data_IF_828116127943
#
_entry.id   IF_828116127943
#
_cell.length_a   1.000
_cell.length_b   1.000
_cell.length_c   1.000
_cell.angle_alpha   90.00
_cell.angle_beta   90.00
_cell.angle_gamma   90.00
#
_symmetry.space_group_name_H-M   'P 1'
#
loop_
_entity.id
_entity.type
_entity.pdbx_description
1 polymer ?
#
# COMPACT_ATOMS: atom_id res chain seq x y z
N UNK A 1 48.11 -19.41 11.07
CA UNK A 1 47.57 -19.96 10.00
C UNK A 1 46.68 -18.97 9.15
N UNK A 2 47.49 -19.59 8.14
CA UNK A 2 46.99 -18.76 6.95
C UNK A 2 45.52 -18.30 6.70
N UNK A 3 44.74 -17.54 6.02
CA UNK A 3 43.01 -17.12 5.88
C UNK A 3 42.87 -17.92 4.26
N UNK A 4 41.83 -19.07 5.03
CA UNK A 4 41.54 -19.80 3.99
C UNK A 4 40.82 -18.87 2.76
N UNK A 5 41.26 -18.84 1.34
CA UNK A 5 40.37 -18.27 0.45
C UNK A 5 39.28 -18.31 0.74
N UNK A 6 38.10 -17.74 0.96
CA UNK A 6 36.52 -17.05 0.77
C UNK A 6 35.74 -17.25 -0.23
N UNK A 7 36.10 -18.72 -0.93
CA UNK A 7 34.84 -19.17 -2.08
C UNK A 7 34.10 -19.58 -1.56
N UNK A 8 32.91 -19.22 -2.63
CA UNK A 8 31.63 -20.08 -1.92
C UNK A 8 31.23 -21.15 -1.75
N UNK A 9 31.29 -21.57 -0.74
CA UNK A 9 30.34 -23.10 -0.60
C UNK A 9 29.42 -23.08 -1.05
N UNK A 10 29.40 -23.61 -2.44
CA UNK A 10 28.31 -24.21 -3.45
C UNK A 10 27.71 -25.51 -2.96
N UNK A 11 26.96 -25.48 -2.06
CA UNK A 11 25.85 -27.04 -1.51
C UNK A 11 25.68 -27.85 -2.87
N UNK A 12 26.63 -28.95 -2.53
CA UNK A 12 25.84 -30.18 -3.85
C UNK A 12 26.48 -29.86 -4.90
N UNK A 13 26.43 -31.17 -6.08
CA UNK A 13 26.29 -30.95 -7.19
C UNK A 13 25.14 -30.88 -7.24
N UNK A 14 24.52 -29.73 -8.44
CA UNK A 14 23.30 -30.07 -8.76
C UNK A 14 22.69 -31.54 -9.99
N UNK A 15 22.79 -32.44 -8.81
CA UNK A 15 22.49 -33.58 -9.04
C UNK A 15 20.95 -33.54 -10.60
N UNK A 16 20.97 -33.54 -11.57
CA UNK A 16 19.86 -33.22 -12.14
C UNK A 16 19.70 -31.74 -12.98
N UNK A 17 21.03 -30.71 -12.57
CA UNK A 17 20.44 -29.35 -13.47
C UNK A 17 20.92 -29.28 -14.77
N UNK A 18 20.71 -28.59 -15.79
CA UNK A 18 20.56 -28.36 -17.23
C UNK A 18 21.68 -27.70 -17.29
N UNK A 19 23.13 -28.21 -17.34
CA UNK A 19 24.51 -27.57 -17.55
C UNK A 19 24.53 -27.09 -19.05
N UNK A 20 25.06 -26.33 -19.22
CA UNK A 20 25.94 -26.02 -20.50
C UNK A 20 27.44 -25.46 -20.48
N UNK A 21 28.17 -24.94 -21.84
CA UNK A 21 29.60 -24.95 -21.37
C UNK A 21 29.84 -24.05 -22.10
N UNK A 22 29.81 -22.82 -21.42
CA UNK A 22 30.12 -20.96 -22.18
C UNK A 22 31.83 -21.02 -21.44
N UNK A 23 32.63 -20.80 -22.55
CA UNK A 23 34.71 -20.25 -22.19
C UNK A 23 34.71 -19.06 -21.83
N UNK A 24 33.07 -18.34 -21.44
CA UNK A 24 33.88 -16.71 -20.87
C UNK A 24 33.61 -16.38 -19.58
N UNK A 25 32.85 -17.81 -18.97
CA UNK A 25 32.64 -18.26 -17.30
C UNK A 25 33.76 -18.75 -16.75
N UNK A 26 34.70 -17.65 -17.18
CA UNK A 26 35.56 -17.61 -16.02
C UNK A 26 36.03 -18.46 -14.37
N UNK A 27 35.06 -17.38 -13.46
CA UNK A 27 34.72 -17.94 -12.86
C UNK A 27 33.85 -19.51 -12.10
N UNK A 28 33.48 -20.30 -13.13
CA UNK A 28 33.14 -21.33 -13.10
C UNK A 28 33.38 -22.12 -13.75
N UNK A 29 34.62 -22.56 -14.34
CA UNK A 29 35.23 -23.59 -15.17
C UNK A 29 34.61 -23.87 -16.40
N UNK A 30 34.17 -22.57 -16.94
CA UNK A 30 33.52 -23.03 -18.28
C UNK A 30 31.94 -23.48 -17.69
N UNK A 31 31.44 -23.40 -17.29
CA UNK A 31 30.43 -24.63 -16.71
C UNK A 31 28.73 -23.25 -16.02
N UNK A 32 28.49 -23.41 -17.04
CA UNK A 32 26.80 -22.64 -17.06
C UNK A 32 25.36 -23.19 -16.89
N UNK A 33 24.81 -22.69 -15.51
CA UNK A 33 22.97 -23.13 -15.59
C UNK A 33 22.58 -23.20 -17.11
N UNK A 34 21.78 -23.86 -17.53
CA UNK A 34 21.11 -23.84 -18.94
C UNK A 34 19.64 -24.07 -18.53
N UNK A 35 19.20 -24.18 -16.99
CA UNK A 35 17.47 -24.55 -16.96
C UNK A 35 16.94 -23.41 -17.39
N UNK A 36 15.66 -23.90 -16.86
CA UNK A 36 14.47 -23.20 -17.63
C UNK A 36 14.25 -21.70 -16.68
N UNK A 37 14.65 -21.89 -15.32
CA UNK A 37 14.74 -21.34 -14.04
C UNK A 37 15.82 -20.12 -14.53
N UNK A 38 17.04 -20.94 -14.85
CA UNK A 38 18.27 -20.05 -15.18
C UNK A 38 18.04 -18.81 -15.86
N UNK A 39 17.59 -19.32 -17.17
CA UNK A 39 18.41 -18.96 -17.98
C UNK A 39 16.42 -17.16 -17.92
N UNK A 40 15.60 -17.62 -17.67
CA UNK A 40 14.43 -16.84 -17.17
C UNK A 40 15.20 -15.80 -16.41
N UNK A 41 15.89 -15.83 -15.34
CA UNK A 41 16.56 -14.80 -14.37
C UNK A 41 17.55 -14.29 -14.90
N UNK A 42 18.58 -14.59 -15.30
CA UNK A 42 20.05 -14.13 -15.97
C UNK A 42 19.18 -12.89 -17.59
N UNK A 43 17.65 -13.35 -17.92
CA UNK A 43 17.39 -12.66 -18.85
C UNK A 43 16.67 -11.51 -18.38
N UNK A 44 15.71 -11.59 -17.19
CA UNK A 44 15.29 -10.68 -16.12
C UNK A 44 16.44 -9.80 -16.01
N UNK A 45 17.95 -10.39 -15.22
CA UNK A 45 18.58 -9.46 -14.65
C UNK A 45 19.37 -8.65 -16.09
N UNK A 46 20.26 -9.09 -17.45
CA UNK A 46 20.27 -8.68 -17.95
C UNK A 46 19.71 -7.60 -18.54
N UNK A 47 18.67 -7.40 -18.65
CA UNK A 47 17.31 -6.77 -19.44
C UNK A 47 17.24 -5.69 -18.79
N UNK A 48 17.91 -5.61 -17.39
CA UNK A 48 17.81 -4.25 -16.22
C UNK A 48 18.99 -3.70 -16.10
N UNK A 49 20.40 -4.35 -16.17
CA UNK A 49 21.67 -4.25 -16.59
C UNK A 49 21.89 -2.75 -17.34
N UNK A 50 22.21 -1.88 -16.75
CA UNK A 50 22.74 -0.82 -18.20
C UNK A 50 24.27 -1.02 -17.96
N UNK A 51 25.42 -1.60 -18.89
CA UNK A 51 26.86 -1.93 -18.98
C UNK A 51 27.75 -0.58 -19.12
N UNK A 52 26.75 0.53 -19.79
CA UNK A 52 27.81 2.35 -20.04
C UNK A 52 28.28 2.57 -18.87
N UNK A 53 28.06 2.24 -17.36
CA UNK A 53 28.40 2.21 -16.39
C UNK A 53 28.73 2.05 -15.47
N UNK A 54 30.05 1.97 -14.87
CA UNK A 54 30.81 1.05 -14.04
C UNK A 54 30.10 0.70 -12.66
N UNK A 55 29.92 -0.69 -12.30
CA UNK A 55 29.59 -0.71 -10.75
C UNK A 55 30.50 -0.22 -9.80
N UNK A 56 31.66 0.34 -9.65
CA UNK A 56 31.69 1.02 -9.15
C UNK A 56 31.86 2.47 -8.48
N UNK A 57 31.38 2.98 -9.56
CA UNK A 57 30.97 4.23 -9.45
C UNK A 57 29.53 4.46 -8.52
N UNK A 58 28.68 4.26 -9.54
CA UNK A 58 27.26 4.18 -9.16
C UNK A 58 26.39 2.55 -9.69
N UNK A 59 26.59 1.82 -8.46
CA UNK A 59 26.10 0.72 -8.84
C UNK A 59 24.30 0.32 -8.73
N UNK A 60 24.11 1.83 -8.26
CA UNK A 60 22.25 1.71 -8.70
C UNK A 60 22.15 1.86 -10.14
N UNK A 61 22.99 2.76 -10.99
CA UNK A 61 22.46 2.79 -11.88
C UNK A 61 23.32 1.55 -12.76
N UNK A 62 24.61 1.43 -12.72
CA UNK A 62 24.42 -0.12 -13.37
C UNK A 62 23.50 -1.20 -13.20
N UNK A 63 22.87 -1.48 -12.16
CA UNK A 63 21.80 -2.56 -11.80
C UNK A 63 20.61 -2.52 -12.32
N UNK A 64 20.09 -1.26 -12.28
CA UNK A 64 18.49 -0.86 -12.56
C UNK A 64 18.47 0.10 -12.90
N UNK A 65 19.53 0.76 -14.13
CA UNK A 65 19.16 1.83 -14.92
C UNK A 65 18.33 1.50 -15.92
N UNK A 66 18.40 0.56 -16.87
CA UNK A 66 17.23 0.07 -17.33
C UNK A 66 15.99 -0.51 -16.85
N UNK A 67 15.68 -0.70 -15.69
CA UNK A 67 14.52 -1.21 -15.08
C UNK A 67 13.32 -0.48 -15.63
N UNK A 68 13.16 1.27 -15.15
CA UNK A 68 12.12 1.67 -16.07
C UNK A 68 12.23 2.26 -17.40
N UNK A 69 13.34 2.06 -18.37
CA UNK A 69 13.34 2.57 -19.42
C UNK A 69 12.17 1.41 -20.62
N UNK A 70 12.40 0.18 -19.57
CA UNK A 70 11.84 -1.26 -20.51
C UNK A 70 10.26 -1.19 -19.85
N UNK A 71 9.77 -0.41 -19.29
CA UNK A 71 9.01 -0.39 -18.41
C UNK A 71 8.01 0.80 -18.40
N UNK A 72 7.12 0.99 -19.42
CA UNK A 72 6.13 2.22 -19.25
C UNK A 72 5.49 2.04 -17.96
N UNK A 73 5.53 3.31 -16.94
CA UNK A 73 5.08 4.06 -15.70
C UNK A 73 3.83 3.70 -16.26
N UNK A 74 2.61 3.18 -15.66
CA UNK A 74 1.13 3.61 -15.90
C UNK A 74 0.76 4.87 -15.55
N UNK A 75 0.06 5.78 -15.92
CA UNK A 75 0.09 7.29 -15.47
C UNK A 75 -1.01 7.04 -14.09
N UNK A 76 -1.56 6.40 -13.62
CA UNK A 76 -1.45 6.01 -11.88
C UNK A 76 -0.92 5.55 -11.06
N UNK A 77 0.32 5.49 -10.84
CA UNK A 77 1.41 4.89 -10.45
C UNK A 77 2.63 6.11 -10.11
N UNK A 78 2.90 6.87 -8.92
CA UNK A 78 3.97 7.83 -8.45
C UNK A 78 5.41 6.96 -9.01
N UNK A 79 5.53 5.97 -8.77
CA UNK A 79 6.72 5.29 -8.90
C UNK A 79 6.17 3.86 -9.11
N UNK A 80 7.16 3.40 -10.03
CA UNK A 80 7.68 1.61 -10.47
C UNK A 80 8.68 0.70 -10.21
N UNK A 81 8.91 0.14 -9.17
CA UNK A 81 9.55 -0.76 -8.86
C UNK A 81 9.36 -2.02 -8.40
N UNK A 82 9.99 -3.01 -8.23
CA UNK A 82 10.12 -4.58 -8.73
C UNK A 82 8.84 -4.74 -7.53
N UNK A 83 8.53 -4.56 -6.06
CA UNK A 83 7.77 -4.80 -5.19
C UNK A 83 6.68 -4.38 -5.60
N UNK A 84 6.42 -2.81 -6.66
CA UNK A 84 5.15 -2.57 -6.83
C UNK A 84 4.64 -3.47 -8.33
N UNK A 85 5.41 -3.99 -9.51
CA UNK A 85 5.28 -5.14 -9.94
C UNK A 85 4.60 -6.40 -10.25
N UNK A 86 5.24 -6.98 -8.77
CA UNK A 86 5.26 -8.22 -7.78
C UNK A 86 3.49 -7.99 -7.31
N UNK A 87 3.91 -7.03 -6.59
CA UNK A 87 2.22 -6.74 -5.64
C UNK A 87 0.53 -6.42 -7.21
N UNK A 88 1.45 -5.82 -8.29
CA UNK A 88 0.23 -5.36 -9.52
C UNK A 88 -0.53 -6.77 -9.81
N UNK A 89 0.95 -7.56 -9.74
CA UNK A 89 0.88 -9.34 -10.97
C UNK A 89 0.02 -10.12 -9.32
N UNK A 90 -0.07 -9.73 -7.97
CA UNK A 90 -1.03 -10.40 -7.08
C UNK A 90 -1.91 -9.80 -7.62
N UNK A 91 -2.53 -8.60 -7.63
CA UNK A 91 -3.54 -8.35 -7.70
C UNK A 91 -4.50 -8.44 -8.92
N UNK A 92 -3.45 -8.62 -9.83
CA UNK A 92 -4.30 -9.38 -11.09
C UNK A 92 -4.86 -10.31 -11.08
N UNK A 93 -3.92 -11.58 -10.31
CA UNK A 93 -4.65 -13.29 -9.82
C UNK A 93 -5.39 -12.85 -9.06
N UNK A 94 -5.85 -12.09 -7.66
CA UNK A 94 -6.72 -11.96 -6.80
C UNK A 94 -7.92 -11.27 -7.84
N UNK A 95 -7.43 -10.34 -8.37
CA UNK A 95 -9.30 -9.94 -9.14
C UNK A 95 -9.83 -10.63 -9.73
N UNK A 96 -8.81 -11.72 -10.76
CA UNK A 96 -9.71 -12.76 -11.49
C UNK A 96 -10.25 -14.01 -10.45
N UNK A 97 -9.39 -13.93 -9.28
CA UNK A 97 -10.49 -14.88 -8.28
C UNK A 97 -11.46 -14.25 -7.43
N UNK A 98 -11.51 -13.18 -7.51
CA UNK A 98 -13.10 -12.05 -6.69
C UNK A 98 -13.69 -12.56 -7.63
N UNK A 99 -13.54 -12.06 -9.46
CA UNK A 99 -14.54 -12.11 -10.40
C UNK A 99 -15.23 -13.61 -10.54
N UNK A 100 -14.60 -14.50 -9.87
CA UNK A 100 -15.48 -15.73 -10.52
C UNK A 100 -17.20 -15.98 -9.90
N UNK A 101 -17.33 -16.24 -10.88
CA UNK A 101 -19.27 -16.62 -10.43
C UNK A 101 -18.95 -17.08 -8.57
N UNK A 102 -20.17 -17.18 -7.63
CA UNK A 102 -20.37 -17.25 -6.53
C UNK A 102 -20.78 -18.76 -6.34
N UNK A 103 -19.79 -19.66 -6.15
CA UNK A 103 -20.38 -21.13 -6.39
C UNK A 103 -21.05 -21.66 -4.95
N UNK A 104 -22.19 -22.44 -5.16
CA UNK A 104 -22.91 -22.61 -3.35
C UNK A 104 -22.48 -23.35 -2.52
N UNK A 105 -21.21 -24.17 -3.23
CA UNK A 105 -20.33 -25.20 -2.69
C UNK A 105 -18.92 -24.32 -1.89
N UNK A 106 -18.57 -23.23 -2.03
CA UNK A 106 -17.79 -22.45 -1.71
C UNK A 106 -18.19 -22.18 -0.46
N UNK A 107 -16.76 -21.69 0.59
CA UNK A 107 -16.62 -21.40 1.85
C UNK A 107 -17.61 -20.54 1.90
N UNK A 108 -18.12 -19.68 3.29
CA UNK A 108 -18.59 -18.66 3.76
C UNK A 108 -18.18 -17.32 3.11
N UNK A 109 -16.43 -17.22 3.16
CA UNK A 109 -15.87 -16.59 3.46
C UNK A 109 -15.39 -16.03 1.92
N UNK A 110 -15.55 -16.97 1.50
CA UNK A 110 -14.94 -16.64 -0.22
C UNK A 110 -16.53 -16.33 -0.76
N UNK A 111 -17.53 -16.95 -0.17
CA UNK A 111 -18.45 -16.15 -0.91
C UNK A 111 -18.96 -14.51 -0.55
N UNK A 112 -18.50 -14.06 0.63
CA UNK A 112 -18.50 -13.00 0.94
C UNK A 112 -17.73 -12.15 0.39
N UNK A 113 -16.66 -12.86 0.15
CA UNK A 113 -15.42 -11.71 -0.48
C UNK A 113 -15.41 -11.35 -1.64
N UNK A 114 -16.32 -12.65 -2.45
CA UNK A 114 -16.50 -11.83 -4.13
C UNK A 114 -17.73 -11.25 -3.67
N UNK A 115 -18.54 -11.45 -3.02
CA UNK A 115 -20.08 -10.80 -2.81
C UNK A 115 -19.66 -9.17 -2.90
N UNK A 116 -18.94 -8.87 -1.68
CA UNK A 116 -18.23 -7.56 -1.54
C UNK A 116 -17.65 -7.47 -2.36
N UNK A 117 -16.84 -7.62 -3.00
CA UNK A 117 -15.77 -7.61 -4.37
C UNK A 117 -16.91 -6.70 -5.57
N UNK A 118 -17.87 -7.82 -5.68
CA UNK A 118 -19.22 -7.61 -6.97
C UNK A 118 -19.60 -6.31 -6.50
N UNK A 119 -20.28 -6.04 -5.17
CA UNK A 119 -20.22 -4.77 -4.88
C UNK A 119 -19.65 -3.26 -5.02
N UNK A 120 -18.67 -3.48 -4.85
CA UNK A 120 -17.16 -2.78 -5.44
C UNK A 120 -17.82 -2.46 -6.58
N UNK A 121 -18.04 -2.77 -7.58
CA UNK A 121 -17.56 -2.72 -8.74
C UNK A 121 -19.28 -2.41 -9.73
N UNK A 122 -20.21 -2.57 -8.50
CA UNK A 122 -21.60 -1.98 -9.17
C UNK A 122 -21.55 -0.51 -9.29
N UNK A 123 -20.77 0.49 -10.01
CA UNK A 123 -20.92 1.76 -10.42
C UNK A 123 -22.36 2.46 -10.44
N UNK A 124 -23.09 1.51 -11.45
CA UNK A 124 -24.71 2.29 -10.90
C UNK A 124 -25.31 2.20 -9.89
N UNK A 125 -25.42 1.04 -9.13
CA UNK A 125 -25.67 1.40 -7.63
C UNK A 125 -25.30 2.33 -6.81
N UNK A 126 -23.77 2.64 -7.00
CA UNK A 126 -22.71 3.65 -5.66
C UNK A 126 -23.69 5.01 -6.57
N UNK A 127 -23.95 5.22 -7.74
CA UNK A 127 -24.30 6.76 -8.44
C UNK A 127 -25.74 7.05 -7.79
N UNK A 128 -26.19 5.82 -7.89
CA UNK A 128 -27.59 5.91 -7.01
C UNK A 128 -27.66 6.06 -5.84
N UNK A 129 -27.10 5.44 -4.59
CA UNK A 129 -27.32 5.06 -3.04
C UNK A 129 -26.01 5.68 -2.57
N UNK A 130 -25.03 6.61 -3.58
CA UNK A 130 -23.85 6.45 -2.75
C UNK A 130 -23.84 8.48 -2.08
N UNK A 131 -25.10 8.89 -2.17
CA UNK A 131 -24.99 10.08 -1.48
C UNK A 131 -25.83 10.14 -0.09
N UNK A 132 -27.19 9.18 -0.55
CA UNK A 132 -28.21 8.58 0.59
C UNK A 132 -26.97 8.41 1.81
N UNK A 133 -26.53 6.98 1.07
CA UNK A 133 -25.49 6.69 2.49
C UNK A 133 -24.50 7.34 2.68
N UNK A 134 -23.54 7.82 2.49
CA UNK A 134 -22.81 9.37 3.09
C UNK A 134 -23.62 10.29 3.73
N UNK A 135 -24.77 10.63 3.41
CA UNK A 135 -25.64 11.53 4.74
C UNK A 135 -26.03 10.85 5.75
N UNK A 136 -26.25 9.66 5.44
CA UNK A 136 -26.87 8.48 6.62
C UNK A 136 -25.71 8.62 7.61
N UNK A 137 -24.60 8.47 6.94
CA UNK A 137 -23.49 8.58 7.73
C UNK A 137 -23.01 9.46 9.00
N UNK A 138 -23.04 10.70 7.96
CA UNK A 138 -22.78 11.48 8.68
C UNK A 138 -23.82 12.02 9.72
N UNK A 139 -25.02 12.23 9.36
CA UNK A 139 -26.13 11.72 10.37
C UNK A 139 -25.66 10.81 11.41
N UNK A 140 -25.67 9.88 11.68
CA UNK A 140 -25.42 8.86 12.58
C UNK A 140 -23.85 9.24 13.63
N UNK A 141 -23.25 10.17 13.03
CA UNK A 141 -21.99 10.39 13.63
C UNK A 141 -21.91 12.30 13.92
N UNK A 142 -23.67 12.32 14.35
CA UNK A 142 -23.72 13.79 14.96
C UNK A 142 -23.69 14.76 13.88
N UNK A 143 -23.37 14.75 12.64
CA UNK A 143 -23.74 15.42 11.47
C UNK A 143 -22.60 16.21 11.53
N UNK A 144 -22.62 17.35 10.16
CA UNK A 144 -21.24 17.88 9.70
C UNK A 144 -21.44 19.41 9.61
N UNK A 145 -21.27 20.58 10.72
CA UNK A 145 -21.60 21.79 10.37
C UNK A 145 -21.46 22.63 9.03
N UNK A 146 -20.65 22.15 8.16
CA UNK A 146 -20.61 22.87 6.83
C UNK A 146 -21.38 22.31 6.26
N UNK A 147 -21.60 21.43 6.46
CA UNK A 147 -23.19 20.96 5.32
C UNK A 147 -24.82 21.35 5.59
N UNK A 148 -24.63 21.37 7.03
CA UNK A 148 -26.00 21.79 7.48
C UNK A 148 -26.09 23.19 8.26
N UNK A 149 -25.31 23.58 8.06
CA UNK A 149 -25.25 25.07 8.42
C UNK A 149 -25.77 25.24 9.39
N UNK A 150 -26.93 26.28 9.37
CA UNK A 150 -27.81 26.65 11.21
C UNK A 150 -29.01 25.58 11.76
N UNK A 151 -28.92 24.76 10.31
CA UNK A 151 -29.92 23.90 10.95
C UNK A 151 -28.38 22.49 11.94
N UNK A 152 -27.41 22.23 12.23
CA UNK A 152 -26.63 21.93 12.69
C UNK A 152 -26.77 22.41 14.39
N UNK A 153 -26.11 21.41 15.36
CA UNK A 153 -27.20 21.72 16.52
C UNK A 153 -25.71 20.40 17.29
N UNK A 154 -25.19 21.70 18.38
CA UNK A 154 -24.29 20.73 19.32
C UNK A 154 -24.89 19.93 20.04
N UNK A 155 -23.97 18.90 20.21
CA UNK A 155 -24.13 17.65 20.72
C UNK A 155 -24.61 17.81 22.55
N UNK A 156 -25.16 17.06 22.77
CA UNK A 156 -25.57 17.06 24.28
C UNK A 156 -24.76 16.47 25.37
N UNK A 157 -23.25 16.12 25.00
CA UNK A 157 -22.22 15.24 25.56
C UNK A 157 -20.85 15.78 24.96
N UNK A 158 -19.90 15.45 25.68
CA UNK A 158 -18.70 15.68 25.65
C UNK A 158 -17.99 15.39 24.43
N UNK A 159 -16.55 15.79 24.10
CA UNK A 159 -16.34 15.35 22.75
C UNK A 159 -15.49 14.29 22.93
N UNK A 160 -14.96 13.60 23.72
CA UNK A 160 -14.43 12.18 24.12
C UNK A 160 -15.88 11.18 23.88
N UNK A 161 -17.22 11.45 24.02
CA UNK A 161 -17.87 10.02 23.99
C UNK A 161 -18.28 10.73 22.27
N UNK A 162 -18.56 11.98 21.45
CA UNK A 162 -18.12 11.69 20.33
C UNK A 162 -17.42 11.28 19.81
N UNK A 163 -16.08 10.98 19.95
CA UNK A 163 -14.79 10.35 19.08
C UNK A 163 -15.09 8.57 19.68
N UNK A 164 -15.35 8.76 20.91
CA UNK A 164 -15.64 7.08 21.21
C UNK A 164 -16.94 6.20 19.99
N UNK A 165 -18.42 7.40 19.95
CA UNK A 165 -19.43 7.12 18.97
C UNK A 165 -19.01 6.80 17.56
N UNK A 166 -18.35 7.98 16.68
CA UNK A 166 -17.48 7.27 15.85
C UNK A 166 -16.89 6.52 15.61
N UNK A 167 -16.23 5.89 16.42
CA UNK A 167 -15.09 4.67 16.23
C UNK A 167 -15.97 3.81 16.70
N UNK A 168 -17.25 3.89 17.34
CA UNK A 168 -17.54 2.71 17.45
C UNK A 168 -18.85 2.38 16.21
N UNK A 169 -19.19 3.13 15.66
CA UNK A 169 -20.09 3.26 14.53
C UNK A 169 -19.70 3.25 13.50
N UNK A 170 -18.50 3.90 13.22
CA UNK A 170 -17.76 3.73 11.37
C UNK A 170 -16.02 2.51 11.79
N UNK A 171 -15.61 2.80 12.63
CA UNK A 171 -14.32 2.21 12.64
C UNK A 171 -13.24 3.17 12.33
N UNK A 172 -13.90 4.81 11.62
CA UNK A 172 -12.50 5.42 11.66
C UNK A 172 -11.84 6.25 13.27
N UNK A 173 -10.74 5.71 13.02
CA UNK A 173 -9.60 6.43 13.91
C UNK A 173 -8.91 7.62 14.06
N UNK A 174 -8.69 8.17 15.02
CA UNK A 174 -7.04 8.73 14.23
C UNK A 174 -7.10 10.68 13.69
N UNK A 175 -8.96 10.75 14.25
CA UNK A 175 -9.79 11.70 13.97
C UNK A 175 -8.78 13.36 14.79
N UNK A 176 -9.05 13.05 15.90
CA UNK A 176 -8.05 13.77 17.16
C UNK A 176 -6.97 12.83 17.80
N UNK A 177 -7.05 11.90 18.58
CA UNK A 177 -6.66 10.34 18.95
C UNK A 177 -6.63 9.08 18.48
N UNK A 178 -5.43 8.74 18.19
CA UNK A 178 -5.40 7.27 17.64
C UNK A 178 -5.57 6.17 18.96
N UNK A 179 -6.52 5.26 18.88
CA UNK A 179 -6.64 4.41 20.25
C UNK A 179 -6.25 2.82 19.32
N UNK A 180 -5.14 2.21 19.86
CA UNK A 180 -5.51 0.92 19.49
C UNK A 180 -4.97 0.16 20.70
N UNK A 181 -5.34 -1.38 20.38
CA UNK A 181 -5.31 -2.24 21.65
C UNK A 181 -3.74 -2.92 21.11
N UNK A 182 -2.56 -2.91 21.80
CA UNK A 182 -1.29 -3.42 20.88
C UNK A 182 -0.58 -4.18 22.47
N UNK A 183 0.18 -4.93 22.06
CA UNK A 183 0.96 -6.17 23.08
C UNK A 183 1.80 -5.01 23.90
N UNK A 184 1.77 -5.30 25.38
CA UNK A 184 2.06 -4.34 26.51
C UNK A 184 3.75 -4.67 26.12
N UNK A 185 4.91 -3.91 25.78
CA UNK A 185 6.29 -4.08 25.31
C UNK A 185 7.10 -4.33 26.55
N UNK A 186 6.82 -4.51 27.61
CA UNK A 186 6.85 -5.06 28.92
C UNK A 186 6.79 -6.37 29.43
N UNK A 187 5.72 -7.13 28.87
CA UNK A 187 5.00 -8.38 28.65
C UNK A 187 4.16 -8.50 27.43
N UNK A 188 4.51 -9.30 26.77
CA UNK A 188 3.59 -9.85 25.09
C UNK A 188 2.57 -10.77 25.25
N UNK A 189 2.97 -10.81 26.33
CA UNK A 189 1.58 -11.54 26.97
C UNK A 189 0.46 -11.02 27.06
N UNK A 190 0.77 -9.66 27.46
CA UNK A 190 -0.87 -9.14 27.78
C UNK A 190 -0.72 -7.76 27.15
N UNK A 191 -1.94 -7.39 27.18
CA UNK A 191 -2.40 -5.97 25.95
C UNK A 191 -3.09 -5.10 26.60
N UNK A 192 -2.33 -3.77 26.49
CA UNK A 192 -2.45 -2.71 26.45
C UNK A 192 -3.31 -1.69 25.73
N UNK A 193 -4.04 -0.95 25.59
CA UNK A 193 -4.69 0.36 25.17
C UNK A 193 -3.82 1.24 25.40
N UNK A 194 -3.12 1.20 23.90
CA UNK A 194 -2.03 2.56 23.49
C UNK A 194 -2.14 3.83 22.70
N UNK A 195 -2.27 4.89 23.21
CA UNK A 195 -2.68 6.08 22.45
C UNK A 195 -1.89 6.46 21.97
N UNK A 196 -1.63 6.21 20.13
CA UNK A 196 -0.95 5.98 19.63
C UNK A 196 -0.96 7.67 18.91
N UNK A 197 0.06 8.43 19.60
CA UNK A 197 0.71 9.70 19.30
C UNK A 197 1.43 9.19 18.06
N UNK A 198 1.40 8.86 17.44
CA UNK A 198 2.23 7.91 15.94
C UNK A 198 3.67 8.50 16.39
N UNK A 199 4.74 7.41 16.63
CA UNK A 199 5.77 7.46 16.95
C UNK A 199 6.68 9.13 16.82
N UNK A 200 7.00 9.45 17.84
CA UNK A 200 7.54 11.31 18.17
C UNK A 200 6.32 11.62 18.55
N UNK A 201 5.58 11.42 20.04
CA UNK A 201 5.04 11.74 20.45
C UNK A 201 3.94 13.36 20.74
N UNK A 202 3.87 13.69 19.58
CA UNK A 202 2.96 14.57 19.30
C UNK A 202 2.14 15.17 18.01
N UNK A 203 1.77 14.06 17.67
CA UNK A 203 0.55 14.54 15.98
C UNK A 203 -0.42 13.50 15.67
N UNK A 204 -1.78 13.55 15.53
CA UNK A 204 -2.52 13.42 14.83
C UNK A 204 -2.55 12.86 13.49
N UNK A 205 -2.79 12.12 12.50
CA UNK A 205 -2.87 11.97 11.60
C UNK A 205 -3.30 12.93 10.42
N UNK A 206 -2.41 14.06 9.69
CA UNK A 206 -2.33 15.31 9.23
C UNK A 206 -3.72 14.38 7.66
N UNK A 207 -4.47 15.53 7.45
CA UNK A 207 -5.09 15.08 6.42
C UNK A 207 -4.48 15.01 4.90
N UNK A 208 -3.24 15.54 5.47
CA UNK A 208 -2.35 15.74 3.60
C UNK A 208 -1.29 14.54 3.94
N UNK A 209 -1.27 14.11 5.14
CA UNK A 209 -0.33 13.00 5.18
C UNK A 209 1.04 13.41 5.80
N UNK A 210 1.20 14.76 5.71
CA UNK A 210 3.11 15.43 6.32
C UNK A 210 2.20 16.50 7.24
N UNK A 211 2.96 16.64 8.15
CA UNK A 211 2.74 18.10 8.69
C UNK A 211 3.56 19.35 8.26
N UNK A 212 4.63 19.24 7.55
CA UNK A 212 5.10 19.92 6.29
C UNK A 212 4.28 21.43 5.91
N UNK A 213 3.23 20.78 4.82
CA UNK A 213 2.32 21.74 4.27
C UNK A 213 1.55 23.18 5.70
N UNK A 214 1.60 22.47 6.64
CA UNK A 214 1.09 23.33 7.90
C UNK A 214 1.47 24.31 8.33
N UNK A 215 3.14 23.85 8.45
CA UNK A 215 4.11 24.65 8.78
C UNK A 215 4.87 25.46 7.97
N UNK A 216 4.49 25.54 6.77
CA UNK A 216 5.04 26.24 5.58
C UNK A 216 3.61 27.58 5.40
N UNK A 217 3.03 27.41 5.85
CA UNK A 217 1.37 27.97 5.98
C UNK A 217 0.59 28.26 4.95
N UNK A 218 -0.70 28.96 4.98
CA UNK A 218 -2.15 28.40 4.12
C UNK A 218 -1.56 28.72 2.80
N UNK A 219 -0.56 29.47 2.43
CA UNK A 219 0.23 29.57 1.26
C UNK A 219 0.40 28.70 0.07
N UNK A 220 0.83 26.70 1.36
CA UNK A 220 1.22 26.36 0.24
C UNK A 220 0.44 25.91 -0.55
N UNK A 221 0.71 25.46 -2.20
CA UNK A 221 -0.09 24.27 -2.81
C UNK A 221 -0.93 23.23 -2.39
N UNK A 222 -0.37 22.46 -1.56
CA UNK A 222 -1.03 21.09 -1.07
C UNK A 222 -2.25 21.37 0.06
N UNK A 223 -2.07 22.41 0.72
CA UNK A 223 -3.29 22.83 1.37
C UNK A 223 -4.06 23.46 0.69
N UNK A 224 -3.70 24.49 -0.46
CA UNK A 224 -4.73 24.94 -1.33
C UNK A 224 -5.40 24.12 -1.80
N UNK A 225 -5.20 23.10 -2.27
CA UNK A 225 -5.42 22.03 -3.20
C UNK A 225 -6.52 20.93 -2.16
N UNK A 226 -5.87 21.15 -0.96
CA UNK A 226 -6.95 20.19 0.32
C UNK A 226 -8.28 21.20 0.63
N UNK A 227 -7.71 22.36 1.27
CA UNK A 227 -9.11 22.91 1.47
C UNK A 227 -10.17 23.05 0.18
N UNK A 228 -9.37 23.10 -0.98
CA UNK A 228 -10.51 22.91 -2.45
C UNK A 228 -11.24 21.88 -2.22
N UNK A 229 -10.64 20.57 -2.14
CA UNK A 229 -11.24 19.69 -1.85
C UNK A 229 -12.45 19.18 -0.90
N UNK A 230 -11.91 19.94 0.51
CA UNK A 230 -12.80 20.12 1.42
C UNK A 230 -14.33 20.68 0.55
N UNK A 231 -13.89 21.99 0.11
CA UNK A 231 -15.12 22.73 -0.24
C UNK A 231 -15.89 22.18 -1.36
N UNK A 232 -15.20 21.43 -2.35
CA UNK A 232 -15.79 20.57 -3.24
C UNK A 232 -16.88 19.44 -2.73
N UNK A 233 -16.35 18.62 -1.77
CA UNK A 233 -17.11 17.86 -0.79
C UNK A 233 -18.22 18.28 -0.06
N UNK A 234 -17.81 19.42 0.63
CA UNK A 234 -19.26 19.87 1.05
C UNK A 234 -20.40 20.66 -0.03
N UNK A 235 -20.05 20.95 -0.84
CA UNK A 235 -20.86 21.61 -2.29
C UNK A 235 -21.95 20.14 -2.76
N UNK A 236 -20.94 18.96 -2.99
CA UNK A 236 -21.33 17.78 -3.18
C UNK A 236 -22.84 17.44 -2.48
N UNK A 237 -22.20 17.71 -0.85
CA UNK A 237 -22.96 16.72 0.00
C UNK A 237 -24.08 17.91 0.47
N UNK A 238 -24.41 19.16 0.08
CA UNK A 238 -25.78 19.48 0.16
C UNK A 238 -25.59 21.10 0.72
N UNK A 239 -24.26 22.04 0.03
CA UNK A 239 -24.42 23.34 0.01
C UNK A 239 -24.35 23.90 -1.71
#
# INVERSE_FOLDING_TARGET
>A
MPLSSGLPVYSSPFENSSVGVDRTAKNHNGVVCTSRECVTIAGFLAGNLNDKVDPCDDFYEFACGNYGLNRNLPASKPLRHTISDVQSRLNKQVKSILQMPIEDTESKWDRLAKGYYQKCLDEEELEKTGLTAIKEIVDWVGGWPTVQGDSWKEWDYSWEHQLALMMNRTGVNAVILELAVTHDPANSSNSVIEILAVFQLDQPKWGVGSRWPYLMGPDDPMLKNYTHLMTLTAVALGE
#
